data_IF_597662158851
#
_entry.id   IF_597662158851
#
_cell.length_a   1.000
_cell.length_b   1.000
_cell.length_c   1.000
_cell.angle_alpha   90.00
_cell.angle_beta   90.00
_cell.angle_gamma   90.00
#
_symmetry.space_group_name_H-M   'P 1'
#
loop_
_entity.id
_entity.type
_entity.pdbx_description
1 polymer ?
#
# COMPACT_ATOMS: atom_id res chain seq x y z
N UNK A 1 -0.51 5.78 8.98
CA UNK A 1 -0.01 5.24 10.40
C UNK A 1 0.59 6.38 11.16
N UNK A 2 2.39 6.56 10.60
CA UNK A 2 2.92 7.99 11.40
C UNK A 2 2.38 9.14 11.06
N UNK A 3 2.09 9.73 9.56
CA UNK A 3 1.55 10.99 9.55
C UNK A 3 0.30 11.42 10.50
N UNK A 4 -0.52 10.38 11.09
CA UNK A 4 -1.52 10.91 11.93
C UNK A 4 -1.42 10.90 13.06
N UNK A 5 -0.43 10.13 13.65
CA UNK A 5 -0.38 10.27 15.13
C UNK A 5 0.56 11.31 15.45
N UNK A 6 1.43 12.02 14.11
CA UNK A 6 1.74 13.29 14.44
C UNK A 6 0.32 14.50 14.11
N UNK A 7 0.18 14.21 13.64
CA UNK A 7 -1.02 15.45 12.98
C UNK A 7 -2.25 15.15 14.70
N UNK A 8 -2.45 13.89 15.20
CA UNK A 8 -3.21 14.24 16.08
C UNK A 8 -2.34 14.65 17.60
N UNK A 9 -1.10 14.73 17.26
CA UNK A 9 0.22 14.96 18.39
C UNK A 9 -0.11 16.14 18.50
N UNK A 10 -0.15 17.05 17.32
CA UNK A 10 0.46 18.52 17.50
C UNK A 10 -1.02 19.59 17.09
N UNK A 11 -1.80 18.63 16.78
CA UNK A 11 -3.21 19.46 16.63
C UNK A 11 -3.87 19.39 17.45
N UNK A 12 -4.25 18.11 18.46
CA UNK A 12 -5.02 18.01 19.88
C UNK A 12 -4.17 17.51 20.49
N UNK A 13 -3.09 18.28 21.40
CA UNK A 13 -2.41 17.52 22.54
C UNK A 13 -3.09 17.14 23.71
N UNK A 14 -4.33 17.94 24.01
CA UNK A 14 -4.94 17.41 24.94
C UNK A 14 -6.03 16.18 24.72
N UNK A 15 -6.36 16.03 23.81
CA UNK A 15 -7.34 14.85 22.96
C UNK A 15 -6.46 13.75 22.97
N UNK A 16 -4.93 13.93 22.34
CA UNK A 16 -3.71 12.76 21.80
C UNK A 16 -3.68 11.22 22.98
N UNK A 17 -3.92 11.57 24.07
CA UNK A 17 -4.16 10.38 24.92
C UNK A 17 -5.12 9.57 25.14
N UNK A 18 -6.55 10.05 24.84
CA UNK A 18 -7.94 9.88 24.49
C UNK A 18 -7.85 9.41 22.91
N UNK A 19 -7.95 9.73 21.80
CA UNK A 19 -7.76 9.81 20.47
C UNK A 19 -6.65 8.35 20.30
N UNK A 20 -5.24 8.38 20.70
CA UNK A 20 -4.57 7.13 20.61
C UNK A 20 -4.43 6.73 21.76
N UNK A 21 -4.90 5.99 22.12
CA UNK A 21 -5.13 5.02 22.90
C UNK A 21 -4.45 3.44 23.02
N UNK A 22 -4.48 2.53 23.56
CA UNK A 22 -3.47 1.32 23.42
C UNK A 22 -4.56 0.96 22.40
N UNK A 23 -5.41 0.70 22.59
CA UNK A 23 -6.81 -0.12 21.49
C UNK A 23 -6.43 0.53 19.97
N UNK A 24 -6.68 1.83 20.04
CA UNK A 24 -6.60 2.59 18.66
C UNK A 24 -5.45 2.26 18.06
N UNK A 25 -4.19 2.12 18.87
CA UNK A 25 -2.77 1.77 17.82
C UNK A 25 -2.96 0.10 17.46
N UNK A 26 -3.43 -0.32 18.69
CA UNK A 26 -3.86 -2.43 18.57
C UNK A 26 -4.67 -2.12 17.24
N UNK A 27 -5.57 -1.59 17.09
CA UNK A 27 -6.27 -1.47 15.56
C UNK A 27 -5.50 -0.80 14.29
N UNK A 28 -4.82 0.03 14.72
CA UNK A 28 -4.18 0.64 13.35
C UNK A 28 -3.12 -0.28 12.80
N UNK A 29 -2.85 -0.93 13.69
CA UNK A 29 -1.31 -2.42 13.41
C UNK A 29 -2.21 -3.09 12.87
N UNK A 30 -3.42 -3.66 13.06
CA UNK A 30 -3.87 -4.45 12.24
C UNK A 30 -4.55 -4.21 11.16
N UNK A 31 -4.64 -3.17 11.23
CA UNK A 31 -5.53 -2.93 9.84
C UNK A 31 -4.00 -2.63 8.84
N UNK A 32 -2.91 -2.28 8.99
CA UNK A 32 -1.62 -2.24 8.41
C UNK A 32 -1.30 -3.59 8.28
N UNK A 33 -1.07 -4.45 8.96
CA UNK A 33 -1.04 -5.94 9.09
C UNK A 33 -1.83 -6.79 7.96
N UNK A 34 -3.11 -6.51 7.89
CA UNK A 34 -3.90 -7.00 6.90
C UNK A 34 -3.95 -6.38 6.29
N UNK A 35 -4.08 -5.29 5.90
CA UNK A 35 -3.86 -4.68 4.23
C UNK A 35 -2.62 -5.25 3.19
N UNK A 36 -1.48 -5.48 4.26
CA UNK A 36 -0.22 -5.80 3.59
C UNK A 36 -0.54 -7.41 3.35
N UNK A 37 -1.20 -7.86 4.26
CA UNK A 37 -1.64 -9.20 3.97
C UNK A 37 -2.25 -9.84 2.72
N UNK A 38 -3.36 -8.60 2.38
CA UNK A 38 -4.02 -8.79 1.44
C UNK A 38 -3.39 -8.44 -0.50
N UNK A 39 -2.75 -7.36 0.15
CA UNK A 39 -1.99 -6.82 -0.64
C UNK A 39 -0.98 -7.82 -1.20
N UNK A 40 -0.31 -8.30 -0.40
CA UNK A 40 0.91 -9.45 -1.17
C UNK A 40 0.34 -10.85 -1.04
N UNK A 41 -0.72 -11.23 -0.25
CA UNK A 41 -1.74 -12.48 -1.13
C UNK A 41 -2.13 -12.06 -2.98
N UNK A 42 -3.32 -10.89 -3.28
CA UNK A 42 -3.25 -11.00 -4.01
C UNK A 42 -2.34 -10.38 -4.98
N UNK A 43 -1.43 -10.02 -4.88
CA UNK A 43 0.40 -9.82 -5.73
C UNK A 43 0.78 -11.22 -6.03
N UNK A 44 0.66 -12.20 -5.40
CA UNK A 44 1.17 -13.56 -5.04
C UNK A 44 0.34 -14.53 -6.30
N UNK A 45 -1.08 -14.56 -5.92
CA UNK A 45 -2.21 -15.05 -6.76
C UNK A 45 -2.14 -14.65 -8.06
N UNK A 46 -1.88 -13.52 -8.20
CA UNK A 46 -2.13 -12.58 -9.33
C UNK A 46 -1.00 -13.15 -10.18
N UNK A 47 0.46 -12.87 -9.79
CA UNK A 47 1.68 -13.69 -10.64
C UNK A 47 1.61 -15.34 -10.86
N UNK A 48 1.15 -16.18 -9.74
CA UNK A 48 0.73 -17.25 -10.22
C UNK A 48 -0.10 -17.83 -10.90
N UNK A 49 -1.02 -16.95 -11.07
CA UNK A 49 -2.38 -17.79 -11.95
C UNK A 49 -1.96 -17.24 -13.58
N UNK A 50 -0.34 -16.62 -13.87
CA UNK A 50 -0.06 -16.11 -14.84
C UNK A 50 0.46 -17.45 -15.86
N UNK A 51 0.03 -17.73 -17.15
CA UNK A 51 0.19 -18.61 -17.86
C UNK A 51 1.92 -18.21 -18.52
N UNK A 52 2.91 -18.37 -18.60
CA UNK A 52 3.93 -17.65 -18.68
C UNK A 52 4.59 -19.21 -19.99
N UNK A 53 4.92 -18.32 -20.74
CA UNK A 53 5.16 -19.24 -22.19
C UNK A 53 6.78 -19.42 -22.70
N UNK A 54 7.34 -19.13 -21.60
CA UNK A 54 8.87 -19.24 -21.65
C UNK A 54 9.20 -19.44 -20.12
N UNK A 55 10.29 -20.19 -19.73
CA UNK A 55 10.38 -19.92 -17.91
C UNK A 55 12.27 -19.54 -18.41
N UNK A 56 12.52 -18.99 -18.81
CA UNK A 56 14.04 -18.36 -19.53
C UNK A 56 13.87 -16.83 -18.95
N UNK A 57 13.74 -16.30 -18.20
CA UNK A 57 14.08 -14.68 -17.58
C UNK A 57 15.56 -14.61 -17.53
N UNK A 58 15.73 -13.56 -18.73
CA UNK A 58 17.43 -13.01 -18.53
C UNK A 58 17.25 -12.00 -17.94
N UNK A 59 17.20 -11.92 -16.64
CA UNK A 59 17.31 -10.48 -15.51
C UNK A 59 17.74 -11.15 -14.51
N UNK A 60 18.42 -10.25 -13.42
CA UNK A 60 18.66 -10.36 -12.43
C UNK A 60 17.91 -10.05 -10.95
N UNK A 61 16.67 -9.51 -11.59
CA UNK A 61 15.39 -8.90 -10.55
C UNK A 61 14.03 -9.41 -11.07
N UNK A 62 13.67 -9.71 -10.24
CA UNK A 62 12.09 -9.93 -10.17
C UNK A 62 11.42 -8.63 -10.02
N UNK A 63 11.28 -8.29 -11.12
CA UNK A 63 10.34 -6.89 -11.63
C UNK A 63 8.69 -7.35 -12.31
N UNK A 64 7.89 -7.22 -11.67
CA UNK A 64 6.46 -7.30 -12.18
C UNK A 64 6.10 -7.09 -13.71
N UNK A 65 6.51 -5.74 -14.66
CA UNK A 65 6.93 -5.50 -15.59
C UNK A 65 7.23 -6.62 -16.72
N UNK A 66 7.87 -7.33 -16.51
CA UNK A 66 9.20 -8.18 -16.83
C UNK A 66 8.35 -9.51 -16.81
N UNK A 67 7.90 -9.86 -16.11
CA UNK A 67 6.46 -11.27 -15.88
C UNK A 67 5.61 -10.76 -16.88
N UNK A 68 5.01 -9.95 -17.02
CA UNK A 68 3.99 -9.76 -17.84
C UNK A 68 4.50 -9.61 -19.76
N UNK A 69 5.42 -9.51 -19.63
CA UNK A 69 6.32 -9.28 -21.12
C UNK A 69 6.13 -11.13 -21.73
N UNK A 70 6.60 -11.86 -20.26
CA UNK A 70 6.57 -13.14 -20.81
C UNK A 70 5.61 -14.45 -20.86
N UNK A 71 3.93 -13.32 -20.58
CA UNK A 71 2.83 -14.50 -20.67
C UNK A 71 2.50 -14.34 -22.15
N UNK A 72 1.85 -16.04 -22.20
CA UNK A 72 1.68 -16.15 -23.53
C UNK A 72 -0.02 -15.35 -24.14
N UNK A 73 -0.90 -15.02 -23.19
CA UNK A 73 -1.72 -14.09 -23.70
C UNK A 73 -1.35 -12.54 -23.09
N UNK A 74 -1.06 -11.59 -23.90
CA UNK A 74 -1.06 -10.13 -23.45
C UNK A 74 -1.45 -9.69 -22.53
N UNK A 75 -1.31 -9.07 -21.80
CA UNK A 75 -2.40 -8.17 -20.35
C UNK A 75 -3.50 -9.17 -20.03
N UNK A 76 -3.09 -9.62 -18.52
CA UNK A 76 -3.32 -9.90 -17.74
C UNK A 76 -4.47 -9.22 -16.89
N UNK A 77 -5.76 -8.99 -16.83
CA UNK A 77 -6.68 -7.98 -16.42
C UNK A 77 -6.35 -7.99 -14.74
N UNK A 78 -6.30 -9.32 -14.67
CA UNK A 78 -6.25 -9.07 -12.84
C UNK A 78 -4.62 -8.48 -12.67
N UNK A 79 -3.80 -8.91 -13.27
CA UNK A 79 -2.42 -8.23 -12.84
C UNK A 79 -2.52 -7.07 -13.17
N UNK A 80 -2.91 -6.11 -14.33
CA UNK A 80 -3.46 -4.63 -14.46
C UNK A 80 -4.23 -3.86 -13.55
N UNK A 81 -5.35 -5.31 -12.74
CA UNK A 81 -5.92 -4.93 -11.83
C UNK A 81 -5.35 -4.43 -10.60
N UNK A 82 -4.11 -5.07 -10.47
CA UNK A 82 -3.73 -5.37 -8.59
C UNK A 82 -2.90 -3.97 -9.39
N UNK A 83 -2.24 -3.82 -10.14
CA UNK A 83 -1.10 -2.62 -10.46
C UNK A 83 -2.12 -1.49 -10.07
N UNK A 84 -2.98 -1.22 -11.00
CA UNK A 84 -3.89 0.15 -10.69
C UNK A 84 -4.45 -0.12 -8.48
N UNK A 85 -4.99 -1.05 -8.67
CA UNK A 85 -4.93 -0.95 -6.80
C UNK A 85 -3.90 -0.49 -6.39
N UNK A 86 -2.64 -0.84 -6.30
CA UNK A 86 -1.92 -0.72 -5.87
C UNK A 86 -1.27 1.02 -6.01
N UNK A 87 -1.29 1.94 -7.41
CA UNK A 87 -1.49 3.44 -7.46
C UNK A 87 -2.33 3.55 -6.92
N UNK A 88 -3.59 3.43 -6.55
CA UNK A 88 -4.58 4.41 -6.15
C UNK A 88 -4.67 4.27 -4.31
N UNK A 89 -4.04 2.97 -4.29
CA UNK A 89 -3.71 2.85 -2.71
C UNK A 89 -2.67 3.83 -2.44
N UNK A 90 -1.39 3.74 -3.07
CA UNK A 90 -0.48 4.33 -3.09
C UNK A 90 -0.42 6.52 -3.28
N UNK A 91 -1.37 6.79 -3.98
CA UNK A 91 -2.04 8.27 -3.72
C UNK A 91 -3.12 8.25 -3.16
N UNK A 92 -3.75 7.51 -2.36
CA UNK A 92 -4.40 7.67 -1.49
C UNK A 92 -3.66 8.22 -0.18
N UNK A 93 -2.49 7.46 -0.04
CA UNK A 93 -1.43 7.29 1.43
C UNK A 93 -0.97 8.59 1.08
N UNK A 94 -0.57 9.40 -0.24
CA UNK A 94 0.19 10.39 -0.31
C UNK A 94 -0.27 11.67 -0.24
N UNK A 95 -1.63 11.44 -0.71
CA UNK A 95 -2.58 12.93 -0.57
C UNK A 95 -2.84 12.48 0.61
N UNK A 96 -3.23 11.74 1.89
CA UNK A 96 -3.27 11.77 3.63
C UNK A 96 -2.32 12.42 4.23
N UNK A 97 -0.96 11.99 3.31
CA UNK A 97 0.35 11.86 4.43
C UNK A 97 -0.06 14.11 4.17
N UNK A 98 -0.17 14.44 2.59
CA UNK A 98 0.40 15.72 2.23
C UNK A 98 -0.80 16.61 2.84
N UNK A 99 -2.25 16.32 3.33
CA UNK A 99 -3.19 16.86 4.06
C UNK A 99 -2.78 16.99 5.30
N UNK A 100 -2.20 15.77 5.83
CA UNK A 100 -2.27 15.85 7.61
C UNK A 100 -0.85 17.13 8.06
N UNK A 101 0.05 16.77 6.68
CA UNK A 101 1.59 17.95 7.28
C UNK A 101 0.99 19.49 6.76
N UNK A 102 0.31 19.58 6.15
CA UNK A 102 -0.19 20.77 5.45
C UNK A 102 -0.85 21.41 6.57
N UNK A 103 -1.93 20.34 7.40
CA UNK A 103 -2.45 21.11 8.76
C UNK A 103 -1.67 21.52 9.61
N UNK A 104 -0.61 20.61 10.16
CA UNK A 104 0.09 20.41 10.92
C UNK A 104 1.26 22.07 10.92
N UNK A 105 1.66 22.09 9.43
CA UNK A 105 2.39 23.35 9.35
C UNK A 105 1.18 24.62 9.11
N UNK A 106 0.13 24.40 9.16
CA UNK A 106 -0.63 26.04 9.87
C UNK A 106 -1.14 26.09 10.83
N UNK A 107 -0.51 24.82 12.30
CA UNK A 107 -1.08 25.15 13.52
C UNK A 107 -0.03 25.65 14.20
N UNK A 108 1.58 25.38 13.39
CA UNK A 108 2.54 25.66 13.76
C UNK A 108 2.99 27.37 13.37
#
# INVERSE_FOLDING_TARGET
AMAYDRYVAICHPLHYEMVMNWKACTEIIILVWVSGLICGILHTIGTFSVLFCSNVVNQFFCEIPQLIKLSCSGFNLVEVGIVMVNIIAALGCFTFIFISYAVIFKTV
#
